data_IF_328422175294
#
_entry.id   IF_328422175294
#
_cell.length_a   1.000
_cell.length_b   1.000
_cell.length_c   1.000
_cell.angle_alpha   90.00
_cell.angle_beta   90.00
_cell.angle_gamma   90.00
#
_symmetry.space_group_name_H-M   'P 1'
#
loop_
_entity.id
_entity.type
_entity.pdbx_description
1 polymer ?
#
# COMPACT_ATOMS: atom_id res chain seq x y z
N UNK A 1 7.78 4.60 17.03
CA UNK A 1 8.55 5.08 17.96
C UNK A 1 7.66 3.06 19.22
N UNK A 2 8.77 2.77 19.60
CA UNK A 2 8.85 1.44 20.04
C UNK A 2 7.44 1.37 21.24
N UNK A 3 6.63 0.18 21.17
CA UNK A 3 5.78 -0.25 21.94
C UNK A 3 6.70 -0.78 22.86
N UNK A 4 5.67 -0.41 24.23
CA UNK A 4 5.53 -1.19 25.60
C UNK A 4 4.55 -2.10 25.89
N UNK A 5 4.59 -3.27 25.61
CA UNK A 5 3.97 -3.90 25.93
C UNK A 5 2.79 -4.56 24.76
N UNK A 6 3.01 -3.98 23.50
CA UNK A 6 2.18 -3.50 22.19
C UNK A 6 1.68 -2.90 22.39
N UNK A 7 1.73 -1.45 23.09
CA UNK A 7 1.07 -0.36 23.51
C UNK A 7 1.99 0.60 23.08
N UNK A 8 1.05 2.03 22.44
CA UNK A 8 2.22 3.19 22.61
C UNK A 8 2.41 3.50 23.80
N UNK A 9 3.67 3.48 23.86
CA UNK A 9 4.73 4.22 24.72
C UNK A 9 4.59 5.47 24.73
N UNK A 10 4.57 6.48 25.67
CA UNK A 10 4.70 7.76 26.05
C UNK A 10 5.51 8.38 26.84
N UNK A 11 6.15 9.46 26.35
CA UNK A 11 6.87 9.67 27.53
C UNK A 11 6.82 11.04 28.16
N UNK A 12 7.39 10.57 29.19
CA UNK A 12 7.13 11.73 30.28
C UNK A 12 7.29 13.46 29.66
N UNK A 13 6.66 13.84 29.80
CA UNK A 13 7.16 16.04 30.26
C UNK A 13 8.27 16.03 30.08
N UNK A 14 9.09 17.09 29.90
CA UNK A 14 9.85 17.90 30.94
C UNK A 14 9.44 18.33 31.80
N UNK A 15 9.72 18.17 32.98
CA UNK A 15 9.64 18.83 34.47
C UNK A 15 9.30 20.24 34.20
N UNK A 16 8.34 20.67 34.91
CA UNK A 16 7.56 22.00 34.70
C UNK A 16 8.86 23.12 35.49
N UNK A 17 9.34 24.12 34.91
CA UNK A 17 10.02 24.97 35.54
C UNK A 17 11.66 25.01 36.18
N UNK A 18 11.98 24.55 34.83
CA UNK A 18 13.41 24.42 34.85
C UNK A 18 14.30 25.38 35.42
N UNK A 19 15.29 25.44 36.30
CA UNK A 19 15.80 26.58 36.56
C UNK A 19 17.20 26.64 35.92
N UNK A 20 18.13 27.35 35.51
CA UNK A 20 18.96 27.50 35.00
C UNK A 20 20.12 27.10 36.21
N UNK A 21 20.95 25.90 35.62
CA UNK A 21 21.80 25.46 36.61
C UNK A 21 21.24 24.20 37.47
N UNK A 22 19.95 24.08 37.32
CA UNK A 22 19.77 22.67 37.97
C UNK A 22 20.32 21.70 37.33
N UNK A 23 20.70 20.65 38.31
CA UNK A 23 20.95 19.40 38.28
C UNK A 23 20.06 18.22 38.34
N UNK A 24 19.57 17.59 37.09
CA UNK A 24 18.64 16.74 36.60
C UNK A 24 19.50 15.45 35.98
N UNK A 25 18.65 14.38 36.24
CA UNK A 25 19.16 13.12 35.23
C UNK A 25 18.07 12.76 34.08
N UNK A 26 19.09 12.53 33.58
CA UNK A 26 19.02 12.27 32.04
C UNK A 26 19.24 10.81 31.57
N UNK A 27 17.84 10.46 30.74
CA UNK A 27 18.29 9.00 30.54
C UNK A 27 18.09 9.53 28.53
N UNK A 28 19.24 9.19 28.12
CA UNK A 28 19.94 9.33 26.83
C UNK A 28 19.09 8.81 25.84
N UNK A 29 18.92 7.37 26.31
CA UNK A 29 17.56 6.62 25.39
C UNK A 29 16.79 6.86 25.05
N UNK A 30 15.64 7.74 25.90
CA UNK A 30 14.23 8.23 25.53
C UNK A 30 14.40 9.58 25.21
N UNK A 31 15.49 10.07 25.76
CA UNK A 31 15.60 11.77 25.61
C UNK A 31 14.74 12.26 26.87
N UNK A 32 14.67 11.65 27.86
CA UNK A 32 13.85 12.21 29.07
C UNK A 32 14.75 12.67 30.11
N UNK A 33 13.89 13.84 31.07
CA UNK A 33 15.03 13.98 31.70
C UNK A 33 13.90 14.46 33.27
N UNK A 34 14.50 13.70 34.72
CA UNK A 34 14.09 13.63 35.61
C UNK A 34 14.72 14.30 36.74
N UNK A 35 13.60 15.12 38.23
CA UNK A 35 14.24 15.51 39.13
C UNK A 35 14.85 14.61 40.11
N UNK A 36 13.91 13.78 40.19
CA UNK A 36 14.09 12.23 40.97
C UNK A 36 14.81 11.15 40.81
N UNK A 37 15.51 10.63 41.44
CA UNK A 37 16.70 9.43 40.93
C UNK A 37 15.99 8.46 41.02
N UNK A 38 14.65 8.12 41.68
CA UNK A 38 14.10 6.58 41.48
C UNK A 38 13.36 6.69 40.44
N UNK A 39 13.05 7.98 40.02
CA UNK A 39 11.73 7.76 38.69
C UNK A 39 13.00 7.32 37.25
N UNK A 40 14.72 8.33 37.29
CA UNK A 40 15.03 8.12 36.78
C UNK A 40 15.87 6.28 36.57
N UNK A 41 16.17 5.97 37.37
CA UNK A 41 16.32 4.59 38.20
C UNK A 41 15.19 3.35 37.07
N UNK A 42 14.06 3.94 37.67
CA UNK A 42 12.97 3.09 37.39
C UNK A 42 12.87 3.08 35.66
N UNK A 43 13.20 4.27 35.11
CA UNK A 43 13.08 4.24 33.51
C UNK A 43 14.18 3.51 32.75
N UNK A 44 15.55 3.45 33.85
CA UNK A 44 16.67 2.80 33.24
C UNK A 44 16.27 1.66 32.98
N UNK A 45 15.89 0.88 34.01
CA UNK A 45 15.32 -0.47 34.17
C UNK A 45 14.32 -0.72 33.27
N UNK A 46 13.21 0.05 32.68
CA UNK A 46 12.09 0.02 31.79
C UNK A 46 13.01 -0.25 30.55
N UNK A 47 13.82 0.65 30.52
CA UNK A 47 14.31 0.61 28.72
C UNK A 47 15.43 -0.45 28.50
N UNK A 48 15.86 -1.27 29.68
CA UNK A 48 16.42 -2.26 29.42
C UNK A 48 16.22 -3.42 29.59
N UNK A 49 14.85 -3.49 29.64
CA UNK A 49 13.61 -4.83 30.10
C UNK A 49 13.46 -5.25 28.51
N UNK A 50 13.10 -6.18 28.61
CA UNK A 50 12.74 -7.31 27.00
C UNK A 50 11.26 -7.01 26.98
N UNK A 51 10.93 -5.97 27.56
CA UNK A 51 9.44 -5.57 27.42
C UNK A 51 8.81 -4.60 26.33
N UNK A 52 9.64 -4.52 25.06
CA UNK A 52 9.16 -3.69 24.19
C UNK A 52 8.95 -4.50 22.92
N UNK A 53 8.57 -3.48 22.02
CA UNK A 53 8.51 -4.10 20.40
C UNK A 53 8.22 -2.66 19.51
N UNK A 54 8.99 -3.60 18.04
CA UNK A 54 9.25 -3.00 17.18
C UNK A 54 7.90 -2.69 16.55
N UNK A 55 7.27 -1.00 16.33
CA UNK A 55 6.27 -0.91 16.04
C UNK A 55 5.78 -1.14 14.17
N UNK A 56 6.84 -1.12 13.79
CA UNK A 56 6.90 -1.43 12.38
C UNK A 56 6.88 -2.93 12.30
N UNK A 57 7.71 -3.98 12.84
CA UNK A 57 7.61 -5.23 12.41
C UNK A 57 6.83 -5.98 13.41
N UNK A 58 6.61 -5.42 14.94
CA UNK A 58 5.93 -6.17 15.39
C UNK A 58 6.62 -7.43 16.52
N UNK A 59 8.15 -7.00 15.91
CA UNK A 59 8.78 -8.12 17.06
C UNK A 59 9.00 -7.85 18.44
N UNK A 60 9.06 -8.63 19.47
CA UNK A 60 8.73 -8.24 20.64
C UNK A 60 9.81 -8.89 21.21
N UNK A 61 9.63 -8.86 23.15
CA UNK A 61 11.02 -9.42 23.08
C UNK A 61 12.41 -8.86 23.59
N UNK A 62 11.60 -7.21 22.66
CA UNK A 62 13.06 -6.65 22.99
C UNK A 62 12.85 -5.35 23.92
N UNK A 63 14.78 -4.79 24.41
CA UNK A 63 14.96 -3.53 24.69
C UNK A 63 14.61 -2.21 24.18
N UNK A 64 14.57 -1.05 24.88
CA UNK A 64 13.80 -0.01 23.84
C UNK A 64 15.11 0.06 22.56
N UNK A 65 16.24 0.36 23.44
CA UNK A 65 17.29 0.54 22.10
C UNK A 65 16.99 -0.53 20.80
N UNK A 66 17.22 -2.16 21.48
CA UNK A 66 16.60 -2.79 19.90
C UNK A 66 15.38 -2.20 18.96
N UNK A 67 14.87 -2.06 19.83
CA UNK A 67 13.34 -1.63 19.15
C UNK A 67 13.82 -0.56 18.47
N UNK A 68 14.27 0.44 18.91
CA UNK A 68 14.58 1.78 17.84
C UNK A 68 15.37 1.65 16.87
N UNK A 69 16.21 0.57 17.05
CA UNK A 69 17.14 0.17 16.03
C UNK A 69 16.08 -0.89 14.63
N UNK A 70 15.83 -1.55 15.31
CA UNK A 70 14.65 -2.45 13.94
C UNK A 70 13.73 -0.64 13.34
N UNK A 71 13.36 -0.16 13.86
CA UNK A 71 12.37 1.13 13.59
C UNK A 71 13.36 1.49 12.30
N UNK A 72 14.71 2.23 12.99
CA UNK A 72 15.31 3.02 12.06
C UNK A 72 15.60 1.86 11.05
N UNK A 73 15.78 0.99 11.03
CA UNK A 73 16.29 -0.05 9.91
C UNK A 73 15.38 -0.36 8.92
N UNK A 74 13.92 -0.24 9.34
CA UNK A 74 13.02 -0.71 8.33
C UNK A 74 12.33 0.99 7.64
N UNK A 75 12.81 1.76 8.62
CA UNK A 75 12.47 3.15 8.04
C UNK A 75 13.84 3.65 6.76
N UNK A 76 15.03 3.24 7.05
CA UNK A 76 16.00 3.18 5.98
C UNK A 76 16.17 1.99 5.14
N UNK A 77 15.78 1.00 5.13
CA UNK A 77 15.13 0.11 3.66
C UNK A 77 13.88 0.60 3.26
N UNK A 78 13.14 1.73 3.22
CA UNK A 78 12.23 2.41 2.95
C UNK A 78 12.60 3.56 2.15
N UNK A 79 13.98 3.80 2.05
CA UNK A 79 14.81 5.22 1.07
C UNK A 79 14.51 4.61 -0.16
N UNK A 80 14.95 3.78 -0.41
CA UNK A 80 14.75 2.81 -2.26
C UNK A 80 13.55 2.41 -2.28
N UNK A 81 12.21 3.11 -2.13
CA UNK A 81 10.75 2.62 -2.19
C UNK A 81 10.93 3.54 -3.50
N UNK A 82 10.64 2.83 -4.78
CA UNK A 82 11.00 3.96 -5.95
C UNK A 82 8.99 4.45 -6.09
N UNK A 83 9.42 5.81 -6.66
CA UNK A 83 8.46 6.41 -6.31
C UNK A 83 7.08 6.04 -7.59
N UNK A 84 7.27 5.28 -8.35
CA UNK A 84 6.18 4.91 -9.19
C UNK A 84 5.41 3.90 -8.48
N UNK A 85 5.94 3.09 -7.51
CA UNK A 85 5.51 2.38 -6.74
C UNK A 85 4.64 3.17 -5.84
N UNK A 86 5.05 4.14 -5.09
CA UNK A 86 4.75 4.85 -3.54
C UNK A 86 3.54 5.65 -4.26
N UNK A 87 3.64 6.29 -5.40
CA UNK A 87 2.55 6.69 -6.08
C UNK A 87 0.97 5.99 -6.36
N UNK A 88 1.76 4.75 -6.84
CA UNK A 88 0.46 3.68 -6.78
C UNK A 88 -0.02 2.82 -5.95
N UNK A 89 0.73 2.74 -4.67
CA UNK A 89 0.14 2.17 -3.72
C UNK A 89 -0.64 3.20 -2.77
N UNK A 90 -0.27 4.23 -2.31
CA UNK A 90 -1.05 6.14 -2.20
C UNK A 90 -2.18 5.68 -3.03
N UNK A 91 -2.49 5.78 -4.14
CA UNK A 91 -3.31 6.17 -4.59
C UNK A 91 -4.42 4.71 -4.30
N UNK A 92 -3.77 3.74 -4.99
CA UNK A 92 -5.18 2.84 -4.15
C UNK A 92 -5.23 2.59 -2.88
N UNK A 93 -4.29 2.96 -2.11
CA UNK A 93 -5.33 3.28 -0.23
C UNK A 93 -6.04 4.14 -0.44
N UNK A 94 -6.07 5.06 -0.92
CA UNK A 94 -7.61 6.03 -0.81
C UNK A 94 -8.71 5.52 -1.75
N UNK A 95 -8.73 4.75 -2.42
CA UNK A 95 -9.67 3.76 -3.08
C UNK A 95 -10.05 2.72 -2.04
N UNK A 96 -9.34 2.77 -1.20
CA UNK A 96 -9.68 1.02 -0.45
C UNK A 96 -10.51 1.29 0.91
N UNK A 97 -11.31 0.63 1.13
CA UNK A 97 -11.85 0.80 2.55
C UNK A 97 -11.20 -0.64 4.12
N UNK A 98 -10.43 -0.28 4.00
CA UNK A 98 -10.19 -1.65 5.48
C UNK A 98 -9.84 -0.55 6.53
N UNK A 99 -10.42 -1.51 7.95
CA UNK A 99 -10.14 -0.72 9.04
C UNK A 99 -8.92 -1.32 9.49
N UNK A 100 -8.34 -1.97 9.21
CA UNK A 100 -6.74 -2.89 9.23
C UNK A 100 -5.53 -2.63 8.23
N UNK A 101 -4.48 -1.89 8.73
CA UNK A 101 -3.41 -2.17 7.83
C UNK A 101 -2.86 -3.00 6.94
N UNK A 102 -3.22 -4.14 7.60
CA UNK A 102 -3.11 -5.64 7.34
C UNK A 102 -3.76 -6.10 6.01
N UNK A 103 -5.49 -6.02 5.87
CA UNK A 103 -5.74 -6.37 4.95
C UNK A 103 -6.01 -5.49 4.46
N UNK A 104 -5.87 -3.89 3.93
CA UNK A 104 -5.38 -3.08 3.02
C UNK A 104 -3.89 -3.94 2.62
N UNK A 105 -2.96 -4.21 3.06
CA UNK A 105 -1.44 -4.58 2.84
C UNK A 105 -1.92 -5.61 1.74
N UNK A 106 -2.40 -6.56 2.29
CA UNK A 106 -2.86 -8.17 1.07
C UNK A 106 -3.64 -7.55 0.14
N UNK A 107 -4.83 -6.80 0.21
CA UNK A 107 -5.32 -6.32 -1.04
C UNK A 107 -4.69 -5.47 -2.05
N UNK A 108 -3.76 -4.28 -1.73
CA UNK A 108 -2.91 -3.30 -2.72
C UNK A 108 -1.44 -4.56 -2.83
N UNK A 109 -0.89 -5.82 -2.29
CA UNK A 109 -0.32 -6.76 -2.73
C UNK A 109 -0.38 -7.36 -3.99
N UNK A 110 -1.63 -8.02 -3.61
CA UNK A 110 -2.25 -8.96 -4.85
C UNK A 110 -2.77 -8.59 -5.85
N UNK A 111 -2.99 -7.02 -5.81
CA UNK A 111 -2.91 -6.37 -7.41
C UNK A 111 -1.84 -5.86 -7.64
N UNK A 112 -0.62 -5.23 -6.84
CA UNK A 112 0.53 -4.29 -7.06
C UNK A 112 1.43 -5.76 -7.82
N UNK A 113 1.48 -6.86 -7.26
CA UNK A 113 2.95 -7.61 -7.37
C UNK A 113 2.82 -8.32 -8.72
N UNK A 114 2.03 -8.20 -9.62
CA UNK A 114 1.76 -8.36 -10.91
C UNK A 114 1.62 -7.39 -12.18
N UNK A 115 1.87 -6.49 -12.06
CA UNK A 115 1.45 -5.17 -12.30
C UNK A 115 2.76 -4.30 -12.36
N UNK A 116 3.17 -3.57 -13.18
CA UNK A 116 4.14 -2.60 -13.57
C UNK A 116 4.21 -1.17 -13.79
N UNK A 117 4.45 -0.10 -12.74
CA UNK A 117 4.29 1.14 -13.51
C UNK A 117 5.20 1.80 -14.21
N UNK A 118 4.73 2.64 -14.85
CA UNK A 118 5.62 3.90 -15.87
C UNK A 118 6.63 4.35 -15.15
N UNK A 119 7.46 4.19 -15.72
CA UNK A 119 8.96 4.94 -15.05
C UNK A 119 9.66 3.87 -13.56
N UNK A 120 8.98 2.87 -13.66
CA UNK A 120 9.80 1.74 -12.51
C UNK A 120 10.80 1.09 -13.47
N UNK A 121 11.62 0.84 -12.90
CA UNK A 121 12.98 0.01 -13.09
C UNK A 121 12.62 -1.59 -12.50
N UNK A 122 12.53 -2.79 -13.61
CA UNK A 122 12.14 -3.80 -13.72
C UNK A 122 13.44 -4.65 -14.42
N UNK A 123 13.26 -5.93 -13.84
CA UNK A 123 14.16 -6.99 -14.53
C UNK A 123 13.38 -7.54 -15.60
N UNK A 124 13.79 -7.69 -16.89
CA UNK A 124 13.47 -8.47 -18.15
C UNK A 124 14.37 -9.16 -18.45
N UNK A 125 13.69 -10.14 -18.70
CA UNK A 125 13.83 -11.84 -19.38
C UNK A 125 13.85 -11.94 -20.88
N UNK A 126 14.64 -11.69 -21.71
CA UNK A 126 14.91 -11.72 -23.07
C UNK A 126 14.16 -13.20 -23.90
N UNK A 127 14.24 -13.34 -24.74
CA UNK A 127 13.68 -14.56 -25.00
C UNK A 127 15.31 -15.43 -25.21
N UNK A 128 16.76 -15.08 -25.26
CA UNK A 128 17.76 -15.71 -25.05
C UNK A 128 17.68 -16.20 -24.02
N UNK A 129 17.32 -15.86 -22.77
CA UNK A 129 16.86 -16.40 -21.10
C UNK A 129 17.75 -14.85 -20.74
N UNK A 130 18.91 -13.70 -21.81
CA UNK A 130 19.27 -12.88 -20.85
C UNK A 130 18.43 -12.03 -20.02
N UNK A 131 18.62 -11.79 -18.77
CA UNK A 131 18.23 -10.80 -17.89
C UNK A 131 18.82 -8.84 -18.21
N UNK A 132 18.26 -8.15 -17.92
CA UNK A 132 18.55 -6.56 -17.78
C UNK A 132 17.36 -6.04 -16.96
N UNK A 133 18.01 -4.78 -16.93
CA UNK A 133 17.35 -3.74 -16.36
C UNK A 133 16.81 -2.88 -17.21
N UNK A 134 15.43 -2.99 -17.02
CA UNK A 134 14.74 -1.75 -17.67
C UNK A 134 13.90 -0.83 -17.23
N UNK A 135 13.47 0.18 -17.62
CA UNK A 135 12.27 1.45 -17.47
C UNK A 135 11.07 1.25 -18.32
N UNK A 136 10.37 0.90 -17.14
CA UNK A 136 8.49 0.97 -18.05
C UNK A 136 8.54 2.18 -18.60
N UNK A 137 8.17 2.47 -20.04
CA UNK A 137 7.56 3.81 -20.49
C UNK A 137 6.32 3.62 -20.44
N UNK A 138 5.38 2.71 -21.24
CA UNK A 138 4.40 2.57 -21.23
C UNK A 138 3.41 1.21 -20.86
N UNK A 139 2.53 1.02 -20.76
CA UNK A 139 1.48 0.00 -20.45
C UNK A 139 0.48 0.19 -21.77
N UNK A 140 0.80 -1.50 -22.01
CA UNK A 140 -0.24 -1.36 -23.21
C UNK A 140 -1.62 -2.64 -23.13
N UNK A 141 -2.87 -1.87 -23.29
CA UNK A 141 -3.82 -3.04 -22.97
C UNK A 141 -4.14 -4.07 -24.24
N UNK A 142 -4.66 -5.55 -24.43
CA UNK A 142 -4.97 -5.76 -25.29
C UNK A 142 -5.63 -5.12 -25.85
N UNK A 143 -6.17 -5.59 -27.23
CA UNK A 143 -6.85 -4.79 -28.52
C UNK A 143 -8.35 -5.85 -27.93
N UNK A 144 -8.97 -4.49 -27.58
CA UNK A 144 -10.71 -5.25 -27.37
C UNK A 144 -11.37 -5.33 -28.78
N UNK A 145 -11.62 -6.48 -28.89
CA UNK A 145 -12.30 -6.68 -30.27
C UNK A 145 -13.39 -6.13 -30.05
N UNK A 146 -13.56 -5.00 -30.51
CA UNK A 146 -14.94 -4.54 -30.75
C UNK A 146 -15.47 -5.30 -31.92
N UNK A 147 -16.60 -6.43 -31.55
CA UNK A 147 -17.12 -6.93 -32.86
C UNK A 147 -17.67 -6.37 -33.51
N UNK A 148 -17.40 -6.05 -34.70
CA UNK A 148 -17.86 -5.37 -36.31
C UNK A 148 -19.15 -6.34 -36.40
N UNK A 149 -20.46 -6.11 -35.56
CA UNK A 149 -21.48 -6.17 -36.84
C UNK A 149 -22.57 -4.92 -37.13
N UNK A 150 -22.06 -4.48 -38.74
CA UNK A 150 -22.67 -4.28 -39.48
C UNK A 150 -24.15 -3.17 -39.45
N UNK A 151 -23.54 -1.84 -40.46
CA UNK A 151 -24.14 -0.67 -40.08
C UNK A 151 -25.77 -0.33 -40.25
N UNK A 152 -26.13 0.41 -39.60
CA UNK A 152 -27.42 0.88 -40.19
C UNK A 152 -27.19 2.90 -39.83
N UNK A 153 -27.64 3.43 -40.73
CA UNK A 153 -27.49 4.64 -41.28
C UNK A 153 -28.29 5.78 -40.41
N UNK A 154 -29.08 6.56 -39.68
CA UNK A 154 -29.65 7.91 -39.73
C UNK A 154 -30.38 8.41 -39.30
N UNK A 155 -30.89 9.01 -38.78
CA UNK A 155 -32.15 9.69 -38.18
C UNK A 155 -33.00 9.17 -37.70
N UNK A 156 -33.47 10.30 -36.50
CA UNK A 156 -34.30 10.80 -35.89
C UNK A 156 -34.38 11.79 -34.19
N UNK A 157 -34.02 13.01 -34.05
CA UNK A 157 -34.36 13.55 -33.30
C UNK A 157 -36.04 13.34 -32.13
N UNK A 158 -35.40 13.11 -30.86
CA UNK A 158 -36.70 12.94 -29.90
C UNK A 158 -36.15 13.46 -28.94
N UNK A 159 -35.82 14.60 -28.23
CA UNK A 159 -35.54 14.80 -27.24
C UNK A 159 -36.88 14.88 -26.08
N UNK A 160 -36.81 14.19 -24.56
CA UNK A 160 -38.25 14.07 -24.29
C UNK A 160 -37.01 14.38 -22.54
N UNK A 161 -37.30 16.20 -22.59
CA UNK A 161 -37.26 16.71 -21.48
C UNK A 161 -38.23 16.14 -20.41
N UNK A 162 -37.43 15.13 -19.09
CA UNK A 162 -38.00 14.77 -18.08
C UNK A 162 -36.85 16.25 -16.57
N UNK A 163 -37.84 16.71 -16.40
CA UNK A 163 -37.24 17.72 -15.40
C UNK A 163 -37.68 16.68 -13.90
N UNK A 164 -35.98 16.87 -13.48
CA UNK A 164 -36.08 15.88 -11.81
C UNK A 164 -34.17 16.97 -11.60
N UNK A 165 -34.92 17.74 -10.90
CA UNK A 165 -34.00 18.18 -9.90
C UNK A 165 -33.01 17.10 -9.13
N UNK A 166 -31.48 16.60 -9.18
CA UNK A 166 -30.91 15.80 -8.32
C UNK A 166 -29.38 16.07 -8.67
N UNK A 167 -28.82 17.00 -8.20
CA UNK A 167 -27.66 17.34 -7.97
C UNK A 167 -26.48 16.48 -7.59
N UNK A 168 -26.55 15.35 -8.31
CA UNK A 168 -25.56 14.79 -8.54
C UNK A 168 -24.02 14.39 -9.83
N UNK A 169 -23.00 14.65 -9.51
CA UNK A 169 -21.83 14.39 -10.69
C UNK A 169 -22.33 13.53 -11.81
N UNK A 170 -22.90 14.02 -12.68
CA UNK A 170 -23.15 13.01 -13.96
C UNK A 170 -21.82 12.43 -14.42
N UNK A 171 -21.74 11.03 -14.04
CA UNK A 171 -20.25 10.36 -14.86
C UNK A 171 -20.89 9.71 -16.15
N UNK A 172 -20.01 10.20 -17.11
CA UNK A 172 -20.33 9.66 -18.68
C UNK A 172 -20.97 7.82 -18.26
N UNK A 173 -21.89 7.49 -18.99
CA UNK A 173 -22.69 6.15 -18.78
C UNK A 173 -21.70 5.06 -19.32
N UNK A 174 -20.75 5.14 -20.15
CA UNK A 174 -19.77 4.69 -20.98
C UNK A 174 -18.94 3.71 -20.03
N UNK A 175 -18.85 3.68 -18.78
CA UNK A 175 -18.27 3.17 -17.88
C UNK A 175 -18.67 2.07 -16.77
N UNK A 176 -20.00 1.94 -17.36
CA UNK A 176 -20.28 0.76 -16.44
C UNK A 176 -19.95 -0.51 -17.40
N UNK A 177 -19.08 -0.77 -16.51
CA UNK A 177 -18.44 -2.45 -16.85
C UNK A 177 -16.95 -2.71 -17.54
N UNK A 178 -15.96 -2.31 -17.16
CA UNK A 178 -14.50 -2.71 -17.24
C UNK A 178 -14.05 -3.31 -15.97
N UNK A 179 -14.73 -4.20 -15.94
CA UNK A 179 -13.37 -5.48 -15.20
C UNK A 179 -11.86 -5.42 -15.21
N UNK A 180 -11.56 -5.27 -13.86
CA UNK A 180 -9.90 -5.40 -13.71
C UNK A 180 -9.49 -6.47 -14.83
N UNK A 181 -8.60 -5.61 -15.61
CA UNK A 181 -8.05 -6.48 -17.17
C UNK A 181 -6.59 -8.21 -16.00
N UNK A 182 -6.88 -8.95 -16.16
CA UNK A 182 -6.09 -10.07 -15.91
C UNK A 182 -4.59 -9.35 -16.65
N UNK A 183 -3.83 -9.42 -15.53
CA UNK A 183 -2.52 -8.61 -15.66
C UNK A 183 -1.06 -9.39 -16.43
N UNK A 184 -1.39 -10.73 -17.04
CA UNK A 184 -1.02 -11.68 -17.60
C UNK A 184 -1.37 -11.32 -19.04
N UNK A 185 -2.32 -10.56 -19.26
CA UNK A 185 -2.74 -9.60 -20.78
C UNK A 185 -2.22 -8.46 -21.06
N UNK A 186 -1.75 -8.12 -20.05
CA UNK A 186 -0.53 -6.65 -20.41
C UNK A 186 0.82 -7.05 -20.93
N UNK A 187 1.03 -5.80 -21.98
CA UNK A 187 2.24 -5.66 -22.52
C UNK A 187 2.71 -4.65 -22.11
N UNK A 188 4.10 -4.43 -21.94
CA UNK A 188 4.73 -3.28 -21.16
C UNK A 188 6.00 -3.11 -22.50
N UNK A 189 5.94 -1.46 -22.71
CA UNK A 189 6.73 -1.00 -23.56
C UNK A 189 8.20 -0.87 -22.58
N UNK A 190 9.42 -1.20 -22.46
CA UNK A 190 10.48 -1.02 -21.38
C UNK A 190 12.07 -0.61 -22.80
N UNK A 191 12.82 -0.01 -21.61
CA UNK A 191 14.01 0.06 -22.11
C UNK A 191 15.16 0.08 -21.24
N UNK A 192 16.12 -0.43 -22.10
CA UNK A 192 17.40 -1.02 -20.89
C UNK A 192 17.91 0.09 -20.59
N UNK A 193 18.37 0.38 -18.98
CA UNK A 193 19.17 1.17 -18.40
C UNK A 193 20.21 1.12 -18.88
N UNK A 194 21.03 0.11 -18.60
CA UNK A 194 22.77 0.08 -18.90
C UNK A 194 23.08 0.60 -20.52
N UNK A 195 22.45 0.62 -21.00
CA UNK A 195 22.63 1.19 -22.70
C UNK A 195 21.49 1.49 -23.17
N UNK A 196 21.61 2.96 -22.96
CA UNK A 196 20.57 3.65 -23.10
C UNK A 196 20.46 4.42 -24.88
N UNK A 197 21.45 3.52 -25.64
CA UNK A 197 21.12 3.53 -26.85
C UNK A 197 20.32 2.62 -27.70
N UNK A 198 19.80 1.20 -27.14
CA UNK A 198 18.63 0.57 -27.35
C UNK A 198 17.67 0.94 -27.16
N UNK A 199 17.06 0.64 -28.59
CA UNK A 199 15.65 1.03 -28.64
C UNK A 199 14.34 0.05 -27.76
N UNK A 200 13.26 1.09 -27.34
CA UNK A 200 12.13 0.45 -26.52
C UNK A 200 11.60 -1.07 -27.03
N UNK A 201 11.59 -1.66 -26.33
CA UNK A 201 11.01 -3.05 -26.88
C UNK A 201 9.39 -2.92 -25.97
N UNK A 202 8.60 -4.12 -26.97
CA UNK A 202 7.64 -4.34 -26.31
C UNK A 202 7.60 -5.76 -25.16
N UNK A 203 7.03 -5.99 -24.12
CA UNK A 203 7.23 -7.30 -23.29
C UNK A 203 6.18 -8.02 -23.15
N UNK A 204 5.79 -9.46 -22.76
CA UNK A 204 5.12 -9.62 -22.20
C UNK A 204 4.94 -9.41 -20.61
N UNK A 205 3.80 -9.38 -19.50
CA UNK A 205 4.03 -9.73 -18.36
C UNK A 205 5.02 -10.80 -17.50
N UNK A 206 4.62 -11.89 -17.88
CA UNK A 206 5.57 -12.78 -17.78
C UNK A 206 6.93 -12.72 -17.74
N UNK A 207 7.53 -11.97 -18.64
CA UNK A 207 8.87 -11.51 -18.90
C UNK A 207 9.42 -10.49 -18.14
N UNK A 208 8.55 -9.72 -17.49
CA UNK A 208 8.76 -8.40 -16.59
C UNK A 208 8.78 -9.32 -14.89
N UNK A 209 10.07 -8.71 -14.03
CA UNK A 209 10.28 -8.79 -12.86
C UNK A 209 10.60 -7.83 -11.93
N UNK A 210 9.97 -7.75 -10.40
CA UNK A 210 10.30 -6.60 -9.83
C UNK A 210 11.42 -7.68 -9.38
N UNK A 211 13.16 -6.99 -8.15
CA UNK A 211 13.51 -7.89 -7.41
C UNK A 211 13.23 -7.74 -6.10
N UNK A 212 12.50 -8.48 -5.47
CA UNK A 212 12.42 -8.86 -3.99
C UNK A 212 12.98 -8.02 -2.73
N UNK A 213 13.88 -7.40 -3.03
CA UNK A 213 14.54 -6.47 -2.37
C UNK A 213 13.79 -4.95 -2.68
N UNK A 214 13.20 -4.71 -3.61
CA UNK A 214 12.59 -3.54 -3.57
C UNK A 214 11.11 -2.84 -3.22
N UNK A 215 10.70 -4.69 -3.72
CA UNK A 215 8.82 -4.53 -3.37
C UNK A 215 8.97 -5.71 -2.79
N UNK A 216 8.29 -5.94 -1.33
CA UNK A 216 7.76 -7.00 -1.20
C UNK A 216 6.53 -7.22 -0.01
N UNK A 217 5.73 -7.90 0.33
CA UNK A 217 4.26 -7.71 1.34
C UNK A 217 4.95 -7.19 2.67
N UNK A 218 5.78 -7.74 3.47
CA UNK A 218 6.76 -6.79 4.30
C UNK A 218 6.98 -5.36 4.31
N UNK A 219 7.71 -4.95 2.83
CA UNK A 219 8.19 -3.72 2.82
C UNK A 219 6.53 -2.80 2.38
N UNK A 220 6.19 -3.39 1.66
CA UNK A 220 4.78 -3.15 1.59
C UNK A 220 3.90 -2.13 2.90
N UNK A 221 3.69 -3.83 3.69
CA UNK A 221 3.36 -3.12 5.28
C UNK A 221 3.68 -2.50 5.95
N UNK A 222 5.02 -1.97 6.04
CA UNK A 222 5.50 -1.02 6.47
C UNK A 222 5.61 0.40 5.83
N UNK A 223 5.77 0.08 4.85
CA UNK A 223 5.47 1.62 4.00
C UNK A 223 4.01 2.08 4.74
N UNK A 224 2.57 1.35 4.36
CA UNK A 224 1.38 1.81 5.10
C UNK A 224 1.89 2.21 5.87
N UNK A 225 2.23 1.58 7.22
CA UNK A 225 2.53 2.21 8.60
C UNK A 225 2.81 3.10 8.71
N UNK A 226 3.84 3.53 7.45
CA UNK A 226 4.70 4.85 7.79
C UNK A 226 3.80 6.11 7.44
N UNK A 227 3.24 5.59 5.90
CA UNK A 227 2.18 6.62 5.76
C UNK A 227 0.48 6.81 5.20
N UNK A 228 0.38 5.76 6.18
CA UNK A 228 -1.47 5.86 6.50
C UNK A 228 -1.34 5.71 7.53
N UNK A 229 -2.55 6.40 8.07
CA UNK A 229 -3.37 6.65 9.35
C UNK A 229 -5.13 5.86 9.72
N UNK A 230 -5.46 5.80 10.93
CA UNK A 230 -6.66 5.65 11.20
C UNK A 230 -7.84 6.63 10.78
N UNK A 231 -8.25 7.03 9.70
CA UNK A 231 -9.15 8.17 9.93
C UNK A 231 -10.95 7.87 9.78
N UNK A 232 -11.54 7.91 10.70
CA UNK A 232 -13.00 7.39 10.93
C UNK A 232 -13.14 5.86 10.89
N UNK A 233 -12.15 5.27 11.34
CA UNK A 233 -11.70 3.84 11.63
C UNK A 233 -11.75 3.11 10.52
N UNK A 234 -11.18 3.97 9.42
CA UNK A 234 -10.58 3.17 8.20
C UNK A 234 -9.34 3.80 8.35
N UNK A 235 -8.30 2.97 7.36
CA UNK A 235 -6.75 2.90 7.43
C UNK A 235 -6.96 3.67 5.83
N UNK A 236 -6.36 5.47 6.00
CA UNK A 236 -6.44 6.24 4.98
C UNK A 236 -5.00 6.96 4.78
N UNK A 237 -4.48 7.22 3.27
CA UNK A 237 -3.55 8.29 3.21
C UNK A 237 -2.92 9.21 4.28
N UNK A 238 -2.12 10.03 5.29
CA UNK A 238 -2.08 10.99 5.47
C UNK A 238 -2.26 12.19 4.70
N UNK A 239 -2.44 13.04 5.31
CA UNK A 239 -2.29 14.18 4.38
C UNK A 239 -0.96 14.84 3.91
N UNK A 240 0.04 14.76 4.88
CA UNK A 240 1.62 15.29 4.93
C UNK A 240 1.51 13.98 3.71
N UNK A 241 1.79 12.70 3.15
CA UNK A 241 2.18 11.47 2.33
C UNK A 241 1.41 12.31 1.27
N UNK A 242 -0.28 12.60 1.46
CA UNK A 242 -0.55 13.16 0.13
C UNK A 242 -0.29 14.21 -0.49
N UNK A 243 0.10 15.07 0.07
CA UNK A 243 0.57 16.52 -0.12
C UNK A 243 2.30 16.32 -0.83
N UNK A 244 2.97 15.10 -0.24
CA UNK A 244 4.47 15.02 -0.50
C UNK A 244 4.52 14.21 -1.64
N UNK A 245 3.81 13.75 -2.58
CA UNK A 245 2.99 12.62 -3.48
C UNK A 245 2.74 13.62 -4.58
N UNK A 246 1.93 14.24 -4.30
CA UNK A 246 0.74 14.66 -5.42
C UNK A 246 -0.18 14.19 -5.48
N UNK A 247 -0.98 13.21 -4.57
CA UNK A 247 -1.47 12.37 -4.93
C UNK A 247 -2.90 13.04 -5.30
N UNK A 248 -3.41 13.92 -4.87
CA UNK A 248 -4.54 14.23 -5.80
C UNK A 248 -4.60 14.95 -6.89
N UNK A 249 -3.82 15.49 -7.05
CA UNK A 249 -3.33 16.05 -8.33
C UNK A 249 -2.98 15.74 -9.99
N UNK A 250 -2.33 14.03 -9.73
CA UNK A 250 -2.09 12.88 -10.80
C UNK A 250 -3.28 12.49 -11.30
N UNK A 251 -2.87 12.62 -12.52
CA UNK A 251 -3.81 11.81 -13.77
C UNK A 251 -3.57 10.57 -13.65
N UNK A 252 -4.37 9.84 -12.64
CA UNK A 252 -3.81 7.87 -12.62
C UNK A 252 -3.90 6.99 -14.28
N UNK A 253 -4.88 7.59 -15.10
CA UNK A 253 -4.89 7.30 -16.17
C UNK A 253 -3.61 6.17 -16.70
N UNK A 254 -2.81 6.70 -16.49
CA UNK A 254 -1.58 6.29 -17.12
C UNK A 254 -0.61 5.39 -16.12
N UNK A 255 -1.00 5.22 -15.04
CA UNK A 255 -0.36 4.57 -13.77
C UNK A 255 -1.60 3.11 -14.06
N UNK A 256 -2.36 3.31 -14.08
CA UNK A 256 -3.85 1.96 -14.65
C UNK A 256 -4.39 2.36 -15.99
N UNK A 257 -3.54 1.49 -16.30
CA UNK A 257 -4.66 1.28 -18.06
C UNK A 257 -5.80 1.19 -17.73
N UNK A 258 -6.32 0.07 -16.66
CA UNK A 258 -7.74 -0.35 -16.28
C UNK A 258 -8.37 0.49 -15.68
N UNK A 259 -9.24 0.29 -14.85
CA UNK A 259 -10.00 1.18 -14.04
C UNK A 259 -9.63 0.31 -12.81
N UNK A 260 -8.96 0.99 -11.75
CA UNK A 260 -8.25 0.91 -10.37
C UNK A 260 -9.88 -0.25 -9.54
N UNK A 261 -8.81 -1.11 -8.78
CA UNK A 261 -9.85 -2.21 -8.29
C UNK A 261 -10.71 -2.09 -7.50
N UNK A 262 -12.03 -2.51 -7.33
CA UNK A 262 -12.81 -1.48 -6.16
C UNK A 262 -12.86 -2.94 -5.20
N UNK A 263 -11.55 -2.28 -4.35
CA UNK A 263 -11.44 -3.05 -3.19
C UNK A 263 -12.57 -3.83 -2.17
N UNK A 264 -12.78 -5.04 -2.50
CA UNK A 264 -13.91 -5.35 -0.85
C UNK A 264 -14.29 -4.77 0.17
N UNK A 265 -15.25 -4.20 0.80
CA UNK A 265 -14.71 -3.51 2.46
C UNK A 265 -14.49 -4.62 3.25
N UNK A 266 -13.87 -4.43 4.31
CA UNK A 266 -13.64 -5.20 5.21
C UNK A 266 -14.56 -6.34 6.03
N UNK A 267 -16.01 -5.56 5.90
CA UNK A 267 -16.92 -6.42 6.33
C UNK A 267 -17.62 -7.51 5.36
N UNK A 268 -17.75 -6.69 4.54
CA UNK A 268 -17.91 -8.06 3.29
C UNK A 268 -17.31 -9.42 3.21
N UNK A 269 -15.73 -8.93 3.54
CA UNK A 269 -15.20 -9.89 3.28
C UNK A 269 -15.04 -10.95 4.75
N UNK A 270 -15.33 -10.30 5.56
CA UNK A 270 -15.21 -11.25 7.41
C UNK A 270 -17.11 -11.92 6.81
N UNK A 271 -18.11 -11.11 6.59
CA UNK A 271 -19.12 -11.72 6.06
C UNK A 271 -19.13 -13.16 4.74
N UNK A 272 -18.03 -12.93 4.28
CA UNK A 272 -18.01 -14.03 3.14
C UNK A 272 -17.16 -15.38 3.58
N UNK A 273 -15.93 -15.38 4.06
CA UNK A 273 -15.40 -15.96 5.03
C UNK A 273 -16.33 -16.28 6.51
N UNK A 274 -17.18 -15.84 6.89
CA UNK A 274 -17.94 -16.61 7.96
C UNK A 274 -18.97 -17.45 7.06
N UNK A 275 -19.83 -17.22 5.97
CA UNK A 275 -20.26 -17.90 5.02
C UNK A 275 -19.65 -18.88 4.69
N UNK A 276 -18.93 -19.13 4.06
CA UNK A 276 -17.61 -20.11 3.56
C UNK A 276 -17.44 -20.84 4.99
N UNK A 277 -16.73 -20.65 6.29
CA UNK A 277 -16.94 -21.54 7.59
C UNK A 277 -18.01 -21.96 7.43
N UNK A 278 -19.42 -21.40 7.70
CA UNK A 278 -20.53 -22.25 7.88
C UNK A 278 -21.05 -23.29 6.61
N UNK A 279 -20.84 -23.41 5.52
CA UNK A 279 -20.83 -24.27 4.41
C UNK A 279 -19.96 -25.11 4.85
N UNK A 280 -18.53 -24.90 4.91
CA UNK A 280 -17.99 -26.37 5.83
C UNK A 280 -17.91 -27.06 6.53
N UNK A 281 -18.53 -26.44 7.92
CA UNK A 281 -18.66 -26.78 8.84
C UNK A 281 -20.42 -27.55 8.90
N UNK A 282 -21.37 -27.46 7.86
CA UNK A 282 -22.39 -27.74 7.65
C UNK A 282 -22.31 -29.34 6.86
N UNK A 283 -21.28 -28.89 5.67
CA UNK A 283 -20.77 -29.94 4.83
C UNK A 283 -20.26 -31.13 5.78
N UNK A 284 -19.55 -31.14 7.13
CA UNK A 284 -19.19 -31.99 7.95
C UNK A 284 -20.00 -32.74 8.63
N UNK A 285 -21.22 -32.34 9.27
CA UNK A 285 -22.32 -32.72 9.26
C UNK A 285 -22.93 -33.59 8.68
N UNK A 286 -22.85 -33.75 7.65
CA UNK A 286 -23.63 -34.41 6.84
C UNK A 286 -22.94 -35.48 6.42
N UNK A 287 -21.39 -35.81 6.92
CA UNK A 287 -21.20 -37.06 6.36
C UNK A 287 -20.54 -38.10 7.65
N UNK A 288 -21.39 -37.94 8.44
CA UNK A 288 -21.80 -38.99 9.55
C UNK A 288 -22.62 -39.73 9.97
N UNK A 289 -23.01 -40.60 9.36
CA UNK A 289 -23.78 -41.57 9.32
C UNK A 289 -24.33 -42.21 7.65
N UNK A 290 -23.12 -43.37 7.88
CA UNK A 290 -23.82 -44.83 6.81
C UNK A 290 -23.16 -45.58 8.46
#
# INVERSE_FOLDING_TARGET
MPQLHRKPFIRAPPPAELQPGERLFYCRVTNEVFRDYDEFFERTILCNSLVWSCSFTGKSGLTYQEALESEKKVKKSLLNFPEPIIVSVLYLATLANHERVSDLCDDIYEYVKDRFFIGETVTVVRNSGARLECTVLEIKLPPQENGMTNGHNIHSDTIVISDSDDDSPVVPDSWKKIEPIDPTLLKYKVKPIVQEMYESVTVKQCQVSRKSSIFSQDRLKHFLKLHCEIQNGIVKPKASSIAKYHILEKNYFHYFPDEPPRFVVSAEKKAAAARKHLRRVSGLKGKTLV
#
